data_IF_852303151673
#
_entry.id   IF_852303151673
#
_cell.length_a   1.000
_cell.length_b   1.000
_cell.length_c   1.000
_cell.angle_alpha   90.00
_cell.angle_beta   90.00
_cell.angle_gamma   90.00
#
_symmetry.space_group_name_H-M   'P 1'
#
loop_
_entity.id
_entity.type
_entity.pdbx_description
1 polymer ?
#
# COMPACT_ATOMS: atom_id res chain seq x y z
N UNK A 1 -55.43 120.76 -87.73
CA UNK A 1 -56.82 120.32 -87.69
C UNK A 1 -57.54 119.25 -87.02
N UNK A 2 -58.12 119.33 -86.04
CA UNK A 2 -58.88 118.17 -85.47
C UNK A 2 -58.69 117.02 -84.84
N UNK A 3 -58.50 116.91 -84.02
CA UNK A 3 -59.25 115.86 -82.66
C UNK A 3 -59.40 114.10 -82.53
N UNK A 4 -59.14 113.93 -81.57
CA UNK A 4 -59.80 112.70 -80.90
C UNK A 4 -59.76 111.39 -81.47
N UNK A 5 -59.17 110.40 -80.63
CA UNK A 5 -59.01 108.87 -80.34
C UNK A 5 -58.31 108.10 -79.41
N UNK A 6 -58.55 108.45 -78.05
CA UNK A 6 -58.12 107.11 -77.04
C UNK A 6 -57.87 105.60 -77.39
N UNK A 7 -56.79 105.20 -76.71
CA UNK A 7 -56.85 103.53 -76.07
C UNK A 7 -55.54 103.26 -76.10
N UNK A 8 -55.97 102.63 -74.47
CA UNK A 8 -54.64 102.16 -73.63
C UNK A 8 -54.77 100.62 -73.95
N UNK A 9 -53.23 99.92 -73.79
CA UNK A 9 -52.84 98.74 -73.39
C UNK A 9 -52.28 97.59 -74.41
N UNK A 10 -51.15 96.67 -74.28
CA UNK A 10 -50.28 96.74 -73.24
C UNK A 10 -49.36 95.64 -73.67
N UNK A 11 -48.12 95.26 -72.82
CA UNK A 11 -47.08 94.80 -73.49
C UNK A 11 -45.79 94.19 -72.71
N UNK A 12 -46.30 93.93 -71.52
CA UNK A 12 -45.13 93.24 -70.51
C UNK A 12 -45.60 92.19 -69.25
N UNK A 13 -45.74 91.15 -70.21
CA UNK A 13 -45.80 89.95 -69.15
C UNK A 13 -46.56 88.87 -69.95
N UNK A 14 -44.79 88.54 -70.46
CA UNK A 14 -45.14 87.07 -71.28
C UNK A 14 -43.60 85.97 -71.18
N UNK A 15 -42.70 86.58 -70.89
CA UNK A 15 -41.41 85.87 -69.90
C UNK A 15 -41.39 85.38 -68.69
N UNK A 16 -41.42 85.76 -67.92
CA UNK A 16 -41.45 85.23 -66.37
C UNK A 16 -42.63 83.65 -66.09
N UNK A 17 -43.61 83.60 -66.88
CA UNK A 17 -44.49 82.39 -66.99
C UNK A 17 -43.91 81.30 -67.02
N UNK A 18 -43.31 81.37 -68.52
CA UNK A 18 -42.59 79.82 -69.17
C UNK A 18 -41.76 79.41 -68.38
N UNK A 19 -40.95 79.63 -67.41
CA UNK A 19 -39.37 79.65 -66.93
C UNK A 19 -40.08 78.85 -65.16
N UNK A 20 -41.49 78.93 -64.76
CA UNK A 20 -42.07 78.53 -63.62
C UNK A 20 -42.54 77.69 -63.92
N UNK A 21 -43.42 77.39 -64.87
CA UNK A 21 -43.77 76.54 -65.30
C UNK A 21 -43.33 75.01 -66.07
N UNK A 22 -41.87 75.51 -66.47
CA UNK A 22 -40.72 74.36 -67.00
C UNK A 22 -40.12 73.27 -65.42
N UNK A 23 -40.07 74.31 -64.41
CA UNK A 23 -39.39 73.97 -63.37
C UNK A 23 -40.53 72.86 -62.63
N UNK A 24 -42.07 72.79 -62.76
CA UNK A 24 -43.09 71.52 -62.14
C UNK A 24 -43.56 70.92 -62.76
N UNK A 25 -42.45 70.31 -64.20
CA UNK A 25 -42.45 69.64 -64.64
C UNK A 25 -41.89 68.55 -64.13
N UNK A 26 -40.90 68.19 -62.93
CA UNK A 26 -40.29 67.07 -62.33
C UNK A 26 -41.39 66.08 -61.59
N UNK A 27 -40.95 64.96 -62.48
CA UNK A 27 -42.12 63.76 -62.00
C UNK A 27 -42.04 63.63 -60.76
N UNK A 28 -42.20 64.12 -59.56
CA UNK A 28 -41.54 63.59 -57.94
C UNK A 28 -41.83 62.29 -57.74
N UNK A 29 -41.08 61.70 -58.19
CA UNK A 29 -41.26 59.95 -57.71
C UNK A 29 -41.66 59.85 -56.56
N UNK A 30 -42.64 59.32 -56.93
CA UNK A 30 -43.72 59.04 -55.58
C UNK A 30 -42.34 57.99 -55.15
N UNK A 31 -42.34 58.08 -53.84
CA UNK A 31 -41.54 56.92 -53.07
C UNK A 31 -42.79 56.45 -52.46
N UNK A 32 -42.81 54.64 -52.86
CA UNK A 32 -43.44 53.81 -52.60
C UNK A 32 -43.58 53.45 -50.75
N UNK A 33 -44.24 53.69 -49.97
CA UNK A 33 -44.42 53.01 -48.93
C UNK A 33 -44.45 51.74 -48.77
N UNK A 34 -43.43 50.51 -48.57
CA UNK A 34 -43.89 49.12 -48.40
C UNK A 34 -43.98 49.16 -46.89
N UNK A 35 -44.95 48.62 -46.02
CA UNK A 35 -44.95 48.40 -44.60
C UNK A 35 -44.34 46.52 -44.32
N UNK A 36 -43.99 46.58 -43.87
CA UNK A 36 -44.32 44.63 -43.40
C UNK A 36 -44.56 44.57 -42.15
N UNK A 37 -44.64 43.13 -42.00
CA UNK A 37 -45.46 42.65 -40.98
C UNK A 37 -44.94 41.26 -40.31
N UNK A 38 -44.60 41.23 -39.78
CA UNK A 38 -43.49 39.83 -39.48
C UNK A 38 -44.68 38.95 -38.29
N UNK A 39 -44.85 38.19 -38.24
CA UNK A 39 -45.46 37.14 -37.54
C UNK A 39 -45.07 35.60 -37.05
N UNK A 40 -45.40 35.46 -36.04
CA UNK A 40 -44.88 33.88 -35.86
C UNK A 40 -46.05 33.03 -36.90
N UNK A 41 -45.85 32.10 -37.37
CA UNK A 41 -46.65 31.09 -38.26
C UNK A 41 -47.74 30.27 -37.66
N UNK A 42 -47.23 30.46 -36.31
CA UNK A 42 -47.81 28.91 -35.51
C UNK A 42 -49.51 30.03 -34.68
N UNK A 43 -49.37 31.13 -34.25
CA UNK A 43 -49.66 31.34 -32.92
C UNK A 43 -50.29 33.46 -33.77
N UNK A 44 -49.39 33.57 -34.82
CA UNK A 44 -49.63 35.10 -35.07
C UNK A 44 -49.05 36.06 -34.29
N UNK A 45 -48.46 35.65 -33.23
CA UNK A 45 -47.93 36.57 -32.48
C UNK A 45 -46.87 37.93 -33.34
N UNK A 46 -46.85 39.01 -33.34
CA UNK A 46 -46.17 39.31 -33.51
C UNK A 46 -44.59 39.87 -33.20
N UNK A 47 -43.54 39.65 -34.50
CA UNK A 47 -42.29 39.11 -33.88
C UNK A 47 -41.34 40.42 -33.77
N UNK A 48 -40.67 40.73 -32.74
CA UNK A 48 -39.40 42.17 -32.45
C UNK A 48 -38.31 41.41 -32.70
N UNK A 49 -37.59 42.57 -33.81
CA UNK A 49 -36.55 42.39 -33.79
C UNK A 49 -35.88 41.74 -35.32
N UNK A 50 -36.88 41.31 -35.89
CA UNK A 50 -36.97 40.30 -37.20
C UNK A 50 -36.23 41.26 -38.15
N UNK A 51 -34.87 40.68 -38.43
CA UNK A 51 -33.62 41.37 -39.65
C UNK A 51 -34.62 41.24 -41.25
N UNK A 52 -34.86 42.24 -41.35
CA UNK A 52 -35.22 42.54 -42.90
C UNK A 52 -33.98 43.12 -43.74
N UNK A 53 -34.48 42.42 -45.33
CA UNK A 53 -32.85 42.46 -45.99
C UNK A 53 -33.96 42.71 -47.45
N UNK A 54 -33.13 43.77 -48.37
CA UNK A 54 -33.63 44.04 -49.50
C UNK A 54 -32.52 44.28 -50.71
N UNK A 55 -32.45 43.28 -51.82
CA UNK A 55 -31.49 42.49 -52.10
C UNK A 55 -29.93 42.63 -51.55
N UNK A 56 -30.38 41.74 -50.70
CA UNK A 56 -28.81 41.34 -49.58
C UNK A 56 -28.42 42.35 -48.81
N UNK A 57 -29.25 43.86 -49.10
CA UNK A 57 -29.02 45.09 -47.83
C UNK A 57 -29.61 45.10 -46.89
N UNK A 58 -29.09 45.14 -45.50
CA UNK A 58 -29.98 45.22 -44.03
C UNK A 58 -30.18 46.52 -44.73
N UNK A 59 -31.41 46.76 -43.91
CA UNK A 59 -32.36 47.52 -44.31
C UNK A 59 -33.01 48.08 -42.92
N UNK A 60 -33.47 47.38 -41.70
CA UNK A 60 -33.93 47.83 -40.45
C UNK A 60 -34.27 46.17 -39.70
N UNK A 61 -34.87 46.49 -38.79
CA UNK A 61 -35.34 45.56 -37.88
C UNK A 61 -36.92 45.95 -37.72
N UNK A 62 -38.08 44.47 -37.26
CA UNK A 62 -38.90 45.06 -36.39
C UNK A 62 -39.37 45.54 -35.55
N UNK A 63 -40.32 46.52 -35.01
CA UNK A 63 -40.52 46.89 -33.73
C UNK A 63 -41.08 45.82 -32.70
N UNK A 64 -41.82 45.96 -31.71
CA UNK A 64 -42.77 45.15 -30.89
C UNK A 64 -43.68 44.63 -31.48
N UNK A 65 -44.14 45.88 -32.92
CA UNK A 65 -45.95 45.04 -33.09
C UNK A 65 -45.18 44.29 -34.21
N UNK A 66 -44.44 43.81 -34.34
CA UNK A 66 -43.73 43.25 -35.66
C UNK A 66 -43.81 44.21 -37.22
N UNK A 67 -43.97 45.14 -37.05
CA UNK A 67 -43.88 46.07 -38.07
C UNK A 67 -42.45 47.05 -38.33
N UNK A 68 -42.01 46.60 -39.76
CA UNK A 68 -41.46 47.84 -40.46
C UNK A 68 -42.08 48.46 -41.57
N UNK A 69 -41.71 49.82 -41.48
CA UNK A 69 -42.04 50.21 -42.82
C UNK A 69 -40.40 50.91 -43.85
N UNK A 70 -40.59 50.54 -45.04
CA UNK A 70 -39.38 51.39 -46.09
C UNK A 70 -39.99 51.90 -47.56
N UNK A 71 -39.52 52.96 -47.32
CA UNK A 71 -39.36 54.15 -48.84
C UNK A 71 -38.49 53.46 -49.41
N UNK A 72 -39.15 53.74 -50.80
CA UNK A 72 -38.04 53.03 -52.28
C UNK A 72 -39.15 53.41 -53.42
N UNK A 73 -38.07 53.98 -54.22
CA UNK A 73 -38.36 54.41 -55.49
C UNK A 73 -38.29 53.09 -56.53
N UNK A 74 -38.26 52.08 -56.14
CA UNK A 74 -37.68 50.59 -57.02
C UNK A 74 -38.88 50.82 -58.53
N UNK A 75 -38.30 50.29 -59.23
CA UNK A 75 -38.73 50.46 -60.90
C UNK A 75 -38.84 48.98 -61.61
N UNK A 76 -38.37 47.97 -60.64
CA UNK A 76 -38.74 46.36 -60.69
C UNK A 76 -38.66 46.00 -59.57
N UNK A 77 -38.87 44.19 -59.74
CA UNK A 77 -39.06 43.63 -58.64
C UNK A 77 -37.83 43.48 -57.87
N UNK A 78 -37.71 43.41 -56.32
CA UNK A 78 -36.74 43.20 -55.95
C UNK A 78 -36.49 41.82 -54.85
N UNK A 79 -35.90 41.47 -54.19
CA UNK A 79 -35.46 40.14 -53.11
C UNK A 79 -35.90 41.29 -52.21
N UNK A 80 -37.00 40.14 -51.14
CA UNK A 80 -36.89 40.20 -49.59
C UNK A 80 -36.32 38.88 -48.99
N UNK A 81 -35.90 38.91 -48.14
CA UNK A 81 -35.00 38.38 -46.50
C UNK A 81 -35.71 38.87 -45.84
N UNK A 82 -36.21 38.20 -44.92
CA UNK A 82 -36.12 38.16 -43.52
C UNK A 82 -35.67 37.02 -42.64
N UNK A 83 -35.10 37.70 -41.43
CA UNK A 83 -33.67 36.78 -40.63
C UNK A 83 -34.36 37.19 -39.51
N UNK A 84 -34.42 35.86 -38.70
CA UNK A 84 -35.13 36.27 -37.44
C UNK A 84 -34.16 34.50 -36.31
N UNK A 85 -33.72 34.86 -35.34
CA UNK A 85 -32.90 34.23 -34.24
C UNK A 85 -34.34 33.03 -34.00
N UNK A 86 -34.24 31.78 -34.69
CA UNK A 86 -35.30 30.63 -33.72
C UNK A 86 -36.22 30.71 -34.42
N UNK A 87 -36.05 31.21 -35.42
CA UNK A 87 -36.92 30.79 -37.21
C UNK A 87 -36.15 30.18 -38.59
N UNK A 88 -36.92 30.09 -39.32
CA UNK A 88 -36.25 29.67 -40.62
C UNK A 88 -36.62 31.25 -41.52
N UNK A 89 -35.29 31.64 -42.15
CA UNK A 89 -35.69 32.57 -42.47
C UNK A 89 -36.15 32.44 -44.17
N UNK A 90 -37.34 33.41 -44.02
CA UNK A 90 -38.63 34.16 -45.05
C UNK A 90 -37.78 35.06 -46.40
N UNK A 91 -38.38 34.55 -47.12
CA UNK A 91 -37.62 35.12 -48.94
C UNK A 91 -38.61 34.99 -49.42
N UNK A 92 -39.12 36.39 -50.39
CA UNK A 92 -39.97 36.33 -51.43
C UNK A 92 -39.61 37.53 -52.48
N UNK A 93 -40.22 37.59 -53.57
CA UNK A 93 -40.04 38.99 -54.76
C UNK A 93 -41.31 39.22 -54.57
N UNK A 94 -40.76 40.94 -54.35
CA UNK A 94 -42.28 41.74 -54.23
C UNK A 94 -41.82 42.32 -55.15
N UNK A 95 -43.21 42.83 -55.64
CA UNK A 95 -43.20 43.86 -57.02
C UNK A 95 -42.89 45.48 -56.65
N UNK A 96 -42.05 46.05 -58.38
CA UNK A 96 -41.85 47.42 -57.57
C UNK A 96 -43.58 48.46 -57.40
N UNK A 97 -44.06 47.93 -57.30
CA UNK A 97 -45.68 48.75 -56.73
C UNK A 97 -46.14 47.75 -55.56
N UNK A 98 -45.92 46.86 -54.57
CA UNK A 98 -45.87 46.36 -53.45
C UNK A 98 -46.08 47.67 -52.56
N UNK A 99 -46.97 47.19 -51.84
CA UNK A 99 -47.51 48.55 -50.56
C UNK A 99 -47.12 48.10 -49.28
N UNK A 100 -47.32 46.46 -49.07
CA UNK A 100 -47.75 45.71 -48.08
C UNK A 100 -47.11 44.31 -47.99
N UNK A 101 -46.89 43.75 -46.48
CA UNK A 101 -46.23 42.34 -47.11
C UNK A 101 -46.55 41.75 -45.55
N UNK A 102 -47.15 40.41 -45.17
CA UNK A 102 -47.15 39.84 -43.97
C UNK A 102 -46.61 38.74 -44.57
N UNK A 103 -45.05 38.78 -43.89
CA UNK A 103 -44.49 37.45 -43.56
C UNK A 103 -44.34 36.57 -42.17
N UNK A 104 -45.07 35.41 -42.39
CA UNK A 104 -45.44 34.22 -41.58
C UNK A 104 -43.68 33.46 -41.35
N UNK A 105 -43.14 33.48 -39.91
CA UNK A 105 -42.20 32.90 -39.81
C UNK A 105 -42.26 31.67 -38.94
N UNK A 106 -41.79 30.98 -39.94
CA UNK A 106 -41.83 29.38 -39.22
C UNK A 106 -40.58 29.16 -38.15
N UNK A 107 -41.18 28.72 -37.08
CA UNK A 107 -40.27 27.89 -35.78
C UNK A 107 -39.71 27.38 -36.41
N UNK A 108 -37.98 27.48 -36.19
CA UNK A 108 -36.70 26.72 -36.93
C UNK A 108 -36.12 25.41 -35.84
N UNK A 109 -36.43 24.35 -36.23
CA UNK A 109 -36.01 23.05 -34.99
C UNK A 109 -34.53 22.88 -35.42
N UNK A 110 -33.71 22.70 -34.40
CA UNK A 110 -32.30 22.22 -34.89
C UNK A 110 -31.94 21.45 -33.56
N UNK A 111 -30.63 20.35 -34.01
CA UNK A 111 -30.66 19.19 -33.14
C UNK A 111 -29.71 20.01 -31.93
N UNK A 112 -29.75 19.37 -30.57
CA UNK A 112 -28.84 19.77 -29.35
C UNK A 112 -28.86 18.31 -29.32
N UNK A 113 -26.87 18.00 -29.40
CA UNK A 113 -26.34 16.52 -28.79
C UNK A 113 -25.91 16.71 -27.57
N UNK A 114 -26.08 16.07 -26.44
CA UNK A 114 -25.86 15.80 -24.96
C UNK A 114 -24.83 14.66 -24.78
N UNK A 115 -23.49 14.92 -25.21
CA UNK A 115 -22.52 13.96 -24.42
C UNK A 115 -22.26 14.00 -23.00
N UNK A 116 -21.77 12.63 -22.71
CA UNK A 116 -21.56 12.20 -20.90
C UNK A 116 -20.54 11.48 -21.16
N UNK A 117 -19.71 12.13 -20.20
CA UNK A 117 -18.29 11.37 -20.03
C UNK A 117 -18.17 10.71 -18.42
N UNK A 118 -17.87 9.70 -17.78
CA UNK A 118 -17.23 9.64 -16.55
C UNK A 118 -16.13 10.19 -16.47
N UNK A 119 -15.94 11.08 -15.59
CA UNK A 119 -14.74 11.88 -14.76
C UNK A 119 -13.49 11.31 -14.94
N UNK A 120 -13.78 10.11 -14.53
CA UNK A 120 -12.39 9.42 -13.80
C UNK A 120 -11.77 8.70 -14.81
N UNK A 121 -12.52 8.22 -15.88
CA UNK A 121 -11.82 7.38 -17.36
C UNK A 121 -12.10 7.86 -18.21
N UNK A 122 -12.56 9.11 -18.46
CA UNK A 122 -13.05 9.86 -19.20
C UNK A 122 -13.63 8.88 -20.42
N UNK A 123 -14.21 7.73 -20.01
CA UNK A 123 -14.67 7.00 -20.96
C UNK A 123 -16.55 7.57 -21.46
N UNK A 124 -17.11 7.58 -22.45
CA UNK A 124 -18.86 7.88 -22.39
C UNK A 124 -19.09 6.80 -21.78
N UNK A 125 -20.21 7.17 -21.27
CA UNK A 125 -21.11 6.78 -20.47
C UNK A 125 -22.72 6.22 -21.04
N UNK A 126 -22.62 5.28 -21.85
CA UNK A 126 -24.42 4.55 -22.17
C UNK A 126 -25.31 4.63 -21.00
N UNK A 127 -26.53 4.72 -21.71
CA UNK A 127 -27.70 4.11 -20.91
C UNK A 127 -27.97 5.65 -19.79
N UNK A 128 -27.48 6.36 -19.98
CA UNK A 128 -28.00 7.60 -19.00
C UNK A 128 -28.90 8.71 -19.62
N UNK A 129 -29.94 8.68 -18.38
CA UNK A 129 -31.15 9.43 -19.02
C UNK A 129 -30.90 10.93 -18.56
N UNK A 130 -31.30 11.51 -19.96
CA UNK A 130 -30.88 13.14 -19.98
C UNK A 130 -32.33 13.36 -20.39
N UNK A 131 -32.78 14.52 -19.73
CA UNK A 131 -34.24 14.97 -19.46
C UNK A 131 -34.11 16.66 -19.94
N UNK A 132 -34.48 16.97 -20.91
CA UNK A 132 -34.64 18.43 -21.26
C UNK A 132 -35.82 19.19 -20.94
N UNK A 133 -36.33 19.94 -20.42
CA UNK A 133 -37.10 20.96 -20.38
C UNK A 133 -36.83 22.39 -20.79
N UNK A 134 -37.93 22.71 -21.58
CA UNK A 134 -38.11 23.93 -22.24
C UNK A 134 -39.81 24.71 -22.22
N UNK A 135 -39.81 25.96 -22.78
CA UNK A 135 -40.74 26.57 -22.72
C UNK A 135 -42.29 25.68 -23.25
N UNK A 136 -41.53 25.08 -24.33
CA UNK A 136 -42.55 24.71 -24.98
C UNK A 136 -42.86 23.22 -25.09
N UNK A 137 -42.42 22.62 -23.82
CA UNK A 137 -42.51 21.04 -23.30
C UNK A 137 -40.57 20.53 -22.80
N UNK A 138 -40.79 19.73 -22.52
CA UNK A 138 -40.18 18.47 -22.20
C UNK A 138 -39.76 17.38 -23.23
N UNK A 139 -38.45 17.14 -23.14
CA UNK A 139 -38.18 16.00 -23.98
C UNK A 139 -37.02 14.74 -23.22
N UNK A 140 -36.92 13.76 -23.20
CA UNK A 140 -36.19 12.70 -22.11
C UNK A 140 -35.40 11.83 -23.32
N UNK A 141 -34.06 11.34 -23.21
CA UNK A 141 -33.75 10.08 -23.99
C UNK A 141 -32.23 9.63 -23.30
N UNK A 142 -32.12 8.24 -23.63
CA UNK A 142 -30.67 7.51 -23.27
C UNK A 142 -29.84 8.02 -23.81
N UNK A 143 -28.13 8.30 -23.28
CA UNK A 143 -27.28 7.98 -23.84
C UNK A 143 -27.19 6.51 -24.86
N UNK A 144 -25.96 6.84 -25.72
CA UNK A 144 -25.61 5.82 -26.87
C UNK A 144 -24.83 5.33 -25.87
N UNK A 145 -23.99 3.85 -26.75
CA UNK A 145 -22.51 3.72 -26.41
C UNK A 145 -21.65 4.63 -26.54
N UNK A 146 -21.43 5.68 -27.43
CA UNK A 146 -21.12 6.73 -27.69
C UNK A 146 -20.79 7.57 -26.36
N UNK A 147 -21.72 7.82 -25.88
CA UNK A 147 -22.49 8.45 -24.57
C UNK A 147 -22.63 9.92 -25.29
N UNK A 148 -23.62 9.99 -26.16
CA UNK A 148 -24.56 11.50 -27.15
C UNK A 148 -25.94 11.13 -26.50
N UNK A 149 -26.42 11.65 -26.99
CA UNK A 149 -28.16 11.75 -26.83
C UNK A 149 -28.46 12.98 -28.04
N UNK A 150 -29.89 12.88 -28.52
CA UNK A 150 -30.00 13.91 -29.83
C UNK A 150 -30.96 14.11 -29.14
N UNK A 151 -31.10 15.48 -29.46
CA UNK A 151 -33.31 16.36 -29.22
C UNK A 151 -33.34 17.18 -30.28
N UNK A 152 -34.07 17.20 -30.74
CA UNK A 152 -34.88 18.15 -31.58
C UNK A 152 -35.45 19.53 -31.18
N UNK A 153 -34.55 20.40 -30.93
CA UNK A 153 -35.02 21.53 -30.11
C UNK A 153 -35.16 22.81 -31.22
N UNK A 154 -35.84 23.74 -30.60
CA UNK A 154 -36.16 24.82 -30.93
C UNK A 154 -35.29 26.40 -30.80
N UNK A 155 -34.07 26.36 -31.84
CA UNK A 155 -33.39 27.32 -32.54
C UNK A 155 -33.86 28.86 -31.62
N UNK A 156 -32.96 28.95 -30.86
CA UNK A 156 -33.11 30.19 -30.34
C UNK A 156 -33.47 30.08 -28.78
N UNK A 157 -33.74 29.24 -28.51
CA UNK A 157 -34.77 28.94 -26.82
C UNK A 157 -33.69 28.36 -26.43
N UNK A 158 -34.00 28.26 -24.45
CA UNK A 158 -32.72 28.01 -23.71
C UNK A 158 -33.64 27.27 -22.71
N UNK A 159 -33.22 25.30 -22.73
CA UNK A 159 -33.74 24.49 -22.20
C UNK A 159 -32.67 24.30 -20.68
N UNK A 160 -33.69 23.72 -19.65
CA UNK A 160 -32.68 23.11 -18.58
C UNK A 160 -32.66 21.65 -19.13
N UNK A 161 -31.42 21.11 -18.80
CA UNK A 161 -30.69 20.05 -18.73
C UNK A 161 -30.54 18.91 -17.66
N UNK A 162 -31.68 17.84 -16.96
CA UNK A 162 -31.62 17.36 -15.90
C UNK A 162 -30.77 15.88 -16.62
N UNK A 163 -29.78 15.16 -15.55
CA UNK A 163 -28.68 14.31 -16.20
C UNK A 163 -28.61 13.22 -15.51
N UNK A 164 -29.76 11.79 -15.29
CA UNK A 164 -29.19 11.13 -14.49
C UNK A 164 -28.85 9.83 -14.70
N UNK A 165 -27.78 9.13 -14.25
CA UNK A 165 -26.94 8.07 -14.36
C UNK A 165 -27.38 7.37 -13.04
N UNK A 166 -27.98 6.33 -12.65
CA UNK A 166 -27.07 4.88 -11.51
C UNK A 166 -25.58 5.25 -11.26
N UNK A 167 -25.20 5.62 -10.22
CA UNK A 167 -24.18 5.61 -9.48
C UNK A 167 -23.29 6.93 -9.35
N UNK A 168 -23.78 8.08 -10.46
CA UNK A 168 -23.49 9.40 -10.01
C UNK A 168 -24.15 10.33 -10.05
N UNK A 169 -23.71 11.29 -9.18
CA UNK A 169 -24.69 12.88 -8.85
C UNK A 169 -25.47 13.01 -10.37
N UNK A 170 -26.14 13.81 -9.91
CA UNK A 170 -27.44 14.25 -10.73
C UNK A 170 -26.71 15.55 -11.11
N UNK A 171 -26.58 15.85 -12.24
CA UNK A 171 -26.11 17.08 -12.95
C UNK A 171 -27.17 17.43 -13.77
N UNK A 172 -27.37 19.06 -13.11
CA UNK A 172 -28.30 20.28 -13.86
C UNK A 172 -27.63 20.78 -14.89
N UNK A 173 -28.05 21.30 -16.06
CA UNK A 173 -26.89 22.46 -16.61
C UNK A 173 -28.49 23.38 -17.55
N UNK A 174 -28.19 24.58 -17.78
CA UNK A 174 -28.77 25.33 -18.70
C UNK A 174 -27.89 25.52 -20.09
N UNK A 175 -28.77 25.10 -21.03
CA UNK A 175 -27.97 25.39 -22.26
C UNK A 175 -29.25 26.46 -23.23
N UNK A 176 -28.27 27.37 -23.80
CA UNK A 176 -29.20 28.35 -24.64
C UNK A 176 -28.78 28.39 -26.38
N UNK A 177 -29.91 27.71 -26.74
CA UNK A 177 -29.89 27.58 -28.30
C UNK A 177 -29.72 28.84 -29.59
N UNK A 178 -28.52 28.42 -30.41
CA UNK A 178 -28.13 29.11 -31.46
C UNK A 178 -29.10 29.17 -32.50
N UNK A 179 -28.59 29.48 -33.99
CA UNK A 179 -29.52 29.31 -34.83
C UNK A 179 -29.25 27.85 -35.88
N UNK A 180 -28.62 26.81 -35.50
CA UNK A 180 -27.47 26.25 -35.56
C UNK A 180 -27.39 25.20 -34.57
N UNK A 181 -26.99 23.60 -34.83
CA UNK A 181 -26.93 22.24 -33.85
C UNK A 181 -26.05 22.78 -33.17
N UNK A 182 -26.09 22.35 -31.80
CA UNK A 182 -25.27 22.38 -30.82
C UNK A 182 -24.73 21.50 -29.95
N UNK A 183 -23.23 20.88 -30.15
CA UNK A 183 -23.25 20.21 -29.05
C UNK A 183 -22.68 20.71 -27.71
N UNK A 184 -22.77 19.92 -27.11
CA UNK A 184 -22.30 19.95 -25.65
C UNK A 184 -21.77 18.52 -24.64
N UNK A 185 -20.48 18.36 -24.28
CA UNK A 185 -20.21 17.58 -23.27
C UNK A 185 -20.08 17.84 -21.85
N UNK A 186 -20.31 17.02 -20.67
CA UNK A 186 -20.76 17.01 -19.43
C UNK A 186 -20.03 15.77 -18.90
N UNK A 187 -19.01 15.94 -18.10
CA UNK A 187 -18.84 15.22 -16.59
C UNK A 187 -19.24 14.57 -15.82
N UNK A 188 -19.19 13.23 -15.60
CA UNK A 188 -20.35 12.62 -14.43
C UNK A 188 -19.43 12.30 -13.34
N UNK A 189 -19.65 12.35 -11.79
CA UNK A 189 -18.77 12.36 -10.96
C UNK A 189 -19.89 10.83 -10.35
N UNK A 190 -18.95 10.00 -9.84
CA UNK A 190 -19.22 9.31 -9.20
C UNK A 190 -19.66 9.26 -7.55
N UNK A 191 -21.06 9.05 -7.32
CA UNK A 191 -21.27 9.23 -6.09
C UNK A 191 -20.70 8.06 -5.46
N UNK A 192 -20.53 6.84 -5.37
CA UNK A 192 -20.56 5.40 -5.30
C UNK A 192 -19.40 5.05 -4.29
N UNK A 193 -18.41 5.67 -4.23
CA UNK A 193 -16.92 6.01 -3.79
C UNK A 193 -16.82 5.47 -2.74
N UNK A 194 -16.97 4.33 -1.97
CA UNK A 194 -16.55 3.71 -0.94
C UNK A 194 -14.87 2.88 -0.57
N UNK A 195 -14.24 3.58 0.13
CA UNK A 195 -12.61 3.54 0.70
C UNK A 195 -13.34 2.03 1.93
N UNK A 196 -12.48 1.31 1.99
CA UNK A 196 -12.33 0.27 2.91
C UNK A 196 -10.91 0.51 3.43
N UNK A 197 -10.99 0.87 4.80
CA UNK A 197 -9.48 1.13 5.22
C UNK A 197 -8.86 -0.55 6.20
N UNK A 198 -7.59 -0.93 6.10
CA UNK A 198 -7.61 -1.82 6.94
C UNK A 198 -6.46 -1.39 7.37
N UNK A 199 -6.72 -1.33 8.77
CA UNK A 199 -5.38 -1.12 9.90
C UNK A 199 -5.02 -2.31 11.12
N UNK A 200 -3.54 -2.48 11.46
CA UNK A 200 -3.39 -3.42 12.78
C UNK A 200 -4.06 -3.28 13.94
N UNK A 201 -4.67 -3.50 14.87
CA UNK A 201 -5.43 -3.43 15.77
C UNK A 201 -4.70 -2.83 16.77
N UNK A 202 -3.26 -3.38 16.85
CA UNK A 202 -2.61 -3.16 18.00
C UNK A 202 -1.95 -1.46 18.01
N UNK A 203 -1.31 -1.82 16.98
CA UNK A 203 -0.40 -0.30 16.15
C UNK A 203 -0.71 0.85 15.11
N UNK A 204 -2.39 0.22 15.13
CA UNK A 204 -3.02 0.98 14.16
C UNK A 204 -1.87 1.23 12.85
N UNK A 205 -1.26 0.77 12.55
CA UNK A 205 -0.52 0.80 11.19
C UNK A 205 -1.19 0.42 10.19
N UNK A 206 -1.12 1.14 8.68
CA UNK A 206 -2.15 0.44 7.56
C UNK A 206 -1.51 -0.98 7.37
N UNK A 207 -2.03 -1.56 6.89
CA UNK A 207 -2.23 -3.34 6.20
C UNK A 207 -2.25 -2.89 5.44
N UNK A 208 -1.47 -2.66 4.44
CA UNK A 208 -0.76 -3.68 2.83
C UNK A 208 -1.34 -4.95 3.02
N UNK A 209 -1.68 -5.20 0.78
CA UNK A 209 -1.81 -6.38 0.69
C UNK A 209 -2.96 -7.25 1.93
N UNK A 210 -4.00 -6.77 2.30
CA UNK A 210 -5.69 -7.30 2.67
C UNK A 210 -6.08 -7.91 1.47
N UNK A 211 -6.65 -8.73 1.48
CA UNK A 211 -7.45 -9.41 0.26
C UNK A 211 -8.89 -8.62 1.03
N UNK A 212 -9.66 -8.50 0.11
CA UNK A 212 -10.90 -7.33 0.16
C UNK A 212 -11.98 -8.23 -0.40
N UNK A 213 -13.05 -8.99 0.00
CA UNK A 213 -13.91 -9.48 -0.38
C UNK A 213 -15.85 -8.68 -0.49
N UNK A 214 -16.24 -8.67 -0.97
CA UNK A 214 -17.42 -7.80 -0.62
C UNK A 214 -18.65 -8.77 -1.80
N UNK A 215 -19.40 -9.63 -0.69
CA UNK A 215 -20.76 -10.50 -0.93
C UNK A 215 -19.62 -11.83 -2.40
N UNK A 216 -19.10 -12.37 -1.45
CA UNK A 216 -17.98 -13.81 -2.12
C UNK A 216 -17.60 -13.27 -3.35
N UNK A 217 -17.41 -11.71 -3.64
CA UNK A 217 -16.33 -11.69 -4.97
C UNK A 217 -15.57 -10.89 -4.40
N UNK A 218 -13.85 -11.30 -4.54
CA UNK A 218 -13.02 -11.01 -4.81
C UNK A 218 -12.62 -9.10 -4.86
N UNK A 219 -12.76 -8.02 -4.69
CA UNK A 219 -13.14 -7.08 -5.33
C UNK A 219 -11.08 -6.46 -5.35
N UNK A 220 -10.18 -6.58 -4.57
CA UNK A 220 -8.62 -6.42 -4.78
C UNK A 220 -8.33 -6.56 -2.95
N UNK A 221 -6.71 -5.88 -3.15
CA UNK A 221 -5.89 -6.35 -2.40
C UNK A 221 -6.06 -4.35 -1.74
N UNK A 222 -5.64 -4.16 -0.37
CA UNK A 222 -5.23 -3.29 -0.13
C UNK A 222 -4.06 -2.34 -0.61
N UNK A 223 -3.93 -0.98 -0.57
CA UNK A 223 -2.17 -0.55 -0.81
C UNK A 223 -1.11 -0.27 0.03
N UNK A 224 -0.63 0.28 -0.03
CA UNK A 224 0.70 0.59 1.16
C UNK A 224 -0.20 1.32 2.31
N UNK A 225 -1.20 2.27 2.11
CA UNK A 225 -2.03 3.04 2.88
C UNK A 225 -2.82 2.51 3.64
N UNK A 226 -3.01 0.67 3.36
CA UNK A 226 -4.30 0.04 3.72
C UNK A 226 -5.69 0.14 3.09
N UNK A 227 -5.44 1.11 1.98
CA UNK A 227 -6.88 1.37 1.81
C UNK A 227 -6.76 0.52 0.54
N UNK A 228 -8.34 0.31 0.17
CA UNK A 228 -8.96 -0.21 -1.06
C UNK A 228 -10.28 0.83 -1.50
N UNK A 229 -10.06 1.33 -2.29
CA UNK A 229 -11.13 2.46 -3.08
C UNK A 229 -12.15 1.04 -3.75
N UNK A 230 -13.33 1.15 -3.46
CA UNK A 230 -14.45 -0.24 -4.22
C UNK A 230 -15.58 1.27 -4.36
N UNK A 231 -16.53 0.72 -5.30
CA UNK A 231 -17.50 1.29 -6.13
C UNK A 231 -18.68 0.69 -5.60
N UNK A 232 -19.29 1.15 -4.64
CA UNK A 232 -20.30 0.28 -3.59
C UNK A 232 -21.77 1.19 -3.70
N UNK A 233 -22.88 0.66 -4.70
CA UNK A 233 -24.40 1.27 -4.43
C UNK A 233 -24.45 1.72 -2.86
N UNK A 234 -25.22 2.79 -2.80
CA UNK A 234 -25.15 3.63 -1.39
C UNK A 234 -26.94 3.02 -1.02
N UNK A 235 -27.09 3.08 0.22
CA UNK A 235 -28.50 2.48 1.01
C UNK A 235 -28.52 1.22 0.73
N UNK A 236 -27.43 0.17 0.46
CA UNK A 236 -27.27 -0.98 0.65
C UNK A 236 -26.15 -1.55 1.54
N UNK A 237 -26.97 -2.81 1.94
CA UNK A 237 -25.97 -3.76 2.45
C UNK A 237 -24.69 -4.29 2.11
N UNK A 238 -23.56 -4.73 2.20
CA UNK A 238 -23.06 -5.31 1.63
C UNK A 238 -22.24 -6.26 2.71
N UNK A 239 -21.73 -7.50 2.67
CA UNK A 239 -20.79 -8.25 3.53
C UNK A 239 -19.37 -8.41 2.90
N UNK A 240 -18.47 -8.08 3.85
CA UNK A 240 -17.53 -7.20 4.00
C UNK A 240 -15.90 -8.42 4.33
N UNK A 241 -15.42 -9.14 3.63
CA UNK A 241 -14.56 -9.49 4.24
C UNK A 241 -12.89 -9.15 4.05
N UNK A 242 -12.29 -8.87 5.04
CA UNK A 242 -10.91 -9.29 4.95
C UNK A 242 -10.17 -10.64 5.39
N UNK A 243 -9.05 -10.34 4.32
CA UNK A 243 -8.12 -11.31 4.74
C UNK A 243 -6.86 -11.56 4.42
N UNK A 244 -6.16 -11.89 5.27
CA UNK A 244 -4.34 -11.38 5.61
C UNK A 244 -3.77 -12.74 5.82
N UNK A 245 -2.50 -13.31 5.39
CA UNK A 245 -2.01 -14.02 6.47
C UNK A 245 -1.59 -13.58 7.50
N UNK A 246 -1.12 -14.34 8.74
CA UNK A 246 -0.64 -14.12 9.63
C UNK A 246 -2.29 -13.25 10.70
N UNK A 247 -3.22 -12.54 10.12
CA UNK A 247 -3.81 -12.09 10.76
C UNK A 247 -5.28 -13.24 10.87
N UNK A 248 -6.24 -12.35 11.62
CA UNK A 248 -7.81 -13.11 11.67
C UNK A 248 -8.30 -12.24 10.95
N UNK A 249 -9.24 -13.42 9.90
CA UNK A 249 -10.23 -12.68 9.11
C UNK A 249 -11.53 -12.19 9.82
N UNK A 250 -11.72 -11.28 9.11
CA UNK A 250 -12.86 -10.17 9.73
C UNK A 250 -13.97 -10.78 7.98
N UNK A 251 -15.05 -10.69 9.06
CA UNK A 251 -16.89 -10.87 8.31
C UNK A 251 -17.64 -10.28 8.57
N UNK A 252 -18.04 -9.13 8.04
CA UNK A 252 -18.87 -8.20 8.62
C UNK A 252 -20.03 -7.47 7.56
N UNK A 253 -21.61 -7.99 7.87
CA UNK A 253 -21.86 -6.99 7.05
C UNK A 253 -22.26 -5.25 7.74
N UNK A 254 -22.18 -4.95 6.51
CA UNK A 254 -22.13 -3.41 6.42
C UNK A 254 -23.34 -2.41 5.47
N UNK A 255 -24.55 -1.85 6.14
CA UNK A 255 -24.80 -1.07 5.10
C UNK A 255 -23.97 0.42 5.24
N UNK A 256 -23.63 0.64 3.66
CA UNK A 256 -23.27 1.64 3.16
C UNK A 256 -24.24 3.13 3.11
N UNK A 257 -24.06 3.81 3.55
CA UNK A 257 -25.04 5.15 3.06
C UNK A 257 -24.11 6.20 2.44
N UNK A 258 -25.05 6.91 2.02
CA UNK A 258 -24.63 8.45 1.00
C UNK A 258 -23.44 9.57 1.73
N UNK A 259 -23.56 9.26 3.50
CA UNK A 259 -22.56 9.80 4.06
C UNK A 259 -21.19 9.17 4.30
N UNK A 260 -21.28 7.94 3.96
CA UNK A 260 -20.01 7.05 4.32
C UNK A 260 -19.14 6.97 3.46
N UNK A 261 -17.69 7.59 3.45
CA UNK A 261 -16.93 7.76 2.30
C UNK A 261 -15.50 6.69 2.66
N UNK A 262 -15.51 6.39 4.01
CA UNK A 262 -14.18 5.46 4.36
C UNK A 262 -14.37 5.13 5.42
N UNK A 263 -14.36 3.52 5.53
CA UNK A 263 -14.77 2.53 6.56
C UNK A 263 -13.34 1.94 7.24
N UNK A 264 -12.93 2.08 8.30
CA UNK A 264 -11.94 1.16 9.02
C UNK A 264 -12.10 -0.34 9.91
N UNK A 265 -11.30 -0.83 9.22
CA UNK A 265 -11.35 -2.35 9.83
C UNK A 265 -10.01 -2.31 10.52
N UNK A 266 -10.05 -3.39 11.80
CA UNK A 266 -9.14 -3.53 13.12
C UNK A 266 -8.88 -4.94 12.57
N UNK A 267 -7.85 -5.23 11.77
CA UNK A 267 -7.49 -6.82 12.08
C UNK A 267 -6.29 -7.19 13.13
N UNK A 268 -6.57 -8.08 14.15
CA UNK A 268 -5.89 -8.50 15.15
C UNK A 268 -5.31 -9.67 14.62
N UNK A 269 -3.61 -9.83 14.88
CA UNK A 269 -2.73 -11.16 14.68
C UNK A 269 -3.24 -12.39 15.02
N UNK A 270 -3.54 -13.63 14.12
CA UNK A 270 -3.72 -15.13 14.82
C UNK A 270 -2.80 -15.68 15.56
N UNK A 271 -3.25 -16.15 16.42
CA UNK A 271 -2.86 -16.56 17.69
C UNK A 271 -2.29 -17.95 17.35
N UNK A 272 -1.73 -18.63 17.65
CA UNK A 272 -0.85 -20.05 17.42
C UNK A 272 -0.02 -20.84 18.86
N UNK A 273 -0.30 -21.80 19.20
CA UNK A 273 -0.13 -22.30 20.25
C UNK A 273 1.26 -22.68 20.16
N UNK A 274 2.22 -22.32 21.66
CA UNK A 274 3.43 -22.89 21.65
C UNK A 274 3.26 -24.00 22.44
N UNK A 275 3.59 -25.05 22.74
CA UNK A 275 4.30 -26.22 23.74
C UNK A 275 5.98 -26.02 23.97
N UNK A 276 6.26 -26.15 25.00
CA UNK A 276 7.98 -26.11 25.08
C UNK A 276 7.94 -27.55 26.41
N UNK A 277 9.05 -28.03 25.80
CA UNK A 277 9.68 -29.43 26.49
C UNK A 277 11.02 -29.37 26.30
N UNK A 278 11.60 -29.07 27.83
CA UNK A 278 13.20 -28.78 27.98
C UNK A 278 13.91 -30.18 28.38
N UNK A 279 14.60 -30.70 27.62
CA UNK A 279 15.29 -32.19 28.22
C UNK A 279 17.33 -31.61 28.31
N UNK A 280 17.57 -32.37 29.01
CA UNK A 280 19.77 -32.25 28.90
C UNK A 280 20.05 -33.10 27.94
N UNK A 281 21.37 -32.84 27.89
CA UNK A 281 21.88 -33.99 26.93
C UNK A 281 21.85 -35.20 26.95
N UNK A 282 21.20 -35.90 28.14
CA UNK A 282 20.92 -37.33 28.28
C UNK A 282 19.64 -37.42 27.70
N UNK A 283 18.93 -36.68 27.54
CA UNK A 283 17.38 -36.52 27.59
C UNK A 283 16.38 -36.80 28.57
N UNK A 284 16.74 -36.53 29.67
CA UNK A 284 16.26 -36.25 30.57
C UNK A 284 15.42 -35.40 30.38
N UNK A 285 13.98 -34.91 31.30
CA UNK A 285 13.66 -33.80 31.46
C UNK A 285 13.97 -33.03 32.98
N UNK A 286 14.25 -31.72 32.27
CA UNK A 286 14.97 -30.34 33.01
C UNK A 286 13.60 -30.24 33.82
N UNK A 287 13.66 -30.07 35.07
CA UNK A 287 12.53 -29.17 35.92
C UNK A 287 12.53 -28.30 36.58
N UNK A 288 12.41 -27.41 36.65
CA UNK A 288 12.45 -25.87 36.84
C UNK A 288 13.23 -24.77 36.64
N UNK A 289 13.37 -25.15 34.95
CA UNK A 289 13.61 -24.19 33.53
C UNK A 289 12.96 -22.90 33.94
N UNK A 290 13.29 -21.94 33.82
CA UNK A 290 12.56 -20.80 33.56
C UNK A 290 12.60 -20.10 31.70
N UNK A 291 11.16 -19.98 31.70
CA UNK A 291 11.30 -19.75 30.11
C UNK A 291 11.22 -18.23 29.84
N UNK A 292 11.67 -17.66 28.79
CA UNK A 292 11.41 -16.05 28.16
C UNK A 292 10.87 -16.27 26.77
N UNK A 293 9.93 -15.12 26.36
CA UNK A 293 9.58 -15.09 25.63
C UNK A 293 9.31 -13.66 25.01
N UNK A 294 10.50 -13.50 24.19
CA UNK A 294 10.75 -11.74 23.83
C UNK A 294 11.01 -10.81 25.18
N UNK A 295 11.56 -11.86 26.29
CA UNK A 295 12.06 -10.98 27.26
C UNK A 295 11.24 -10.66 28.39
N UNK A 296 10.02 -11.63 27.89
CA UNK A 296 9.21 -11.08 29.35
C UNK A 296 9.48 -12.72 29.65
N UNK A 297 9.17 -12.81 31.40
CA UNK A 297 8.97 -13.95 31.79
C UNK A 297 7.53 -14.67 31.69
N UNK A 298 7.68 -16.04 30.94
CA UNK A 298 6.42 -16.78 31.34
C UNK A 298 6.19 -17.98 32.07
N UNK A 299 7.11 -18.47 32.61
CA UNK A 299 7.14 -19.49 33.52
C UNK A 299 8.16 -20.56 33.82
N UNK A 300 7.73 -21.69 34.25
CA UNK A 300 8.91 -23.03 34.51
C UNK A 300 8.50 -24.39 34.33
N UNK A 301 9.47 -25.19 33.70
CA UNK A 301 8.99 -25.85 33.54
C UNK A 301 8.71 -27.27 34.85
N UNK A 302 7.99 -27.80 34.33
CA UNK A 302 7.48 -28.94 35.47
C UNK A 302 8.34 -30.51 35.60
N UNK A 303 7.81 -31.11 36.08
CA UNK A 303 8.49 -32.24 36.89
C UNK A 303 8.76 -33.23 35.39
N UNK A 304 8.00 -33.39 34.40
CA UNK A 304 8.32 -33.52 33.31
C UNK A 304 8.94 -32.67 32.02
N UNK A 305 9.65 -31.92 32.21
CA UNK A 305 10.37 -30.83 31.51
C UNK A 305 9.80 -30.07 30.91
N UNK A 306 8.08 -30.04 30.68
CA UNK A 306 7.45 -29.16 30.46
C UNK A 306 6.84 -27.84 30.44
N UNK A 307 7.15 -26.72 29.89
CA UNK A 307 6.55 -25.22 30.45
C UNK A 307 5.28 -25.27 29.66
N UNK A 308 4.21 -24.89 30.30
CA UNK A 308 2.45 -24.70 30.18
C UNK A 308 2.59 -24.12 28.82
N UNK A 309 1.32 -24.39 28.15
CA UNK A 309 0.63 -24.32 26.38
C UNK A 309 0.70 -22.56 26.46
N UNK A 310 1.53 -21.78 25.51
CA UNK A 310 1.32 -20.62 25.32
C UNK A 310 0.55 -20.30 23.97
N UNK A 311 0.13 -19.29 24.16
CA UNK A 311 -0.55 -18.82 23.02
C UNK A 311 0.27 -17.19 22.31
N UNK A 312 1.12 -17.44 21.46
CA UNK A 312 1.67 -16.55 20.90
C UNK A 312 0.80 -15.72 19.71
N UNK A 313 1.32 -14.18 19.11
CA UNK A 313 0.83 -13.86 18.05
C UNK A 313 1.40 -14.39 16.53
N UNK A 314 0.90 -14.57 15.67
CA UNK A 314 1.36 -14.60 14.63
C UNK A 314 2.61 -13.64 13.96
N UNK A 315 3.93 -14.65 13.68
CA UNK A 315 5.10 -13.44 13.32
C UNK A 315 5.86 -14.40 14.20
N UNK A 316 7.42 -13.69 14.63
CA UNK A 316 8.74 -14.41 15.08
C UNK A 316 8.41 -13.83 16.33
N UNK A 317 8.90 -14.57 17.03
CA UNK A 317 9.49 -14.71 18.13
C UNK A 317 11.16 -15.07 19.14
N UNK A 318 11.76 -14.43 20.22
CA UNK A 318 12.76 -14.98 20.83
C UNK A 318 12.23 -15.76 21.67
N UNK A 319 12.59 -16.97 22.21
CA UNK A 319 12.90 -17.58 22.96
C UNK A 319 14.28 -18.30 23.84
N UNK A 320 14.27 -17.95 25.09
CA UNK A 320 15.17 -17.80 26.02
C UNK A 320 15.09 -19.31 26.58
N UNK A 321 15.51 -20.26 27.36
CA UNK A 321 15.59 -20.99 28.46
C UNK A 321 16.45 -21.35 29.35
N UNK A 322 16.38 -20.71 30.73
CA UNK A 322 17.41 -20.34 31.71
C UNK A 322 17.44 -22.03 32.48
N UNK A 323 18.67 -22.13 33.66
CA UNK A 323 18.68 -23.31 34.26
C UNK A 323 19.98 -23.14 34.92
N UNK A 324 20.25 -23.13 36.24
CA UNK A 324 21.45 -23.57 36.89
C UNK A 324 22.00 -24.57 36.75
N UNK A 325 23.22 -24.71 36.68
CA UNK A 325 24.11 -25.65 36.31
C UNK A 325 23.89 -25.80 34.61
N UNK A 326 23.73 -24.91 33.98
CA UNK A 326 23.11 -25.33 32.59
C UNK A 326 23.78 -24.20 31.97
N UNK A 327 24.10 -24.24 30.64
CA UNK A 327 24.13 -22.49 29.49
C UNK A 327 22.79 -22.37 29.01
N UNK A 328 22.32 -20.84 28.80
CA UNK A 328 21.53 -20.76 28.50
C UNK A 328 21.16 -20.92 27.09
N UNK A 329 19.66 -21.25 26.85
CA UNK A 329 19.72 -21.38 25.16
C UNK A 329 18.60 -20.48 24.50
N UNK A 330 18.71 -19.95 23.42
CA UNK A 330 18.22 -19.05 22.44
C UNK A 330 18.09 -19.29 21.29
N UNK A 331 16.79 -19.13 20.66
CA UNK A 331 16.34 -19.44 19.76
C UNK A 331 15.25 -18.52 19.31
N UNK A 332 15.43 -17.99 17.99
CA UNK A 332 13.83 -17.46 17.23
C UNK A 332 13.06 -18.80 16.81
N UNK A 333 11.77 -18.20 16.91
CA UNK A 333 10.59 -19.53 16.35
C UNK A 333 10.00 -18.59 15.53
N UNK A 334 9.36 -19.03 14.20
CA UNK A 334 8.42 -18.25 14.08
C UNK A 334 6.79 -18.93 13.87
N UNK A 335 6.12 -17.85 14.71
CA UNK A 335 4.81 -18.41 15.19
C UNK A 335 3.87 -18.39 13.74
N UNK A 336 3.40 -19.76 13.08
CA UNK A 336 2.26 -19.54 11.79
C UNK A 336 1.94 -20.96 11.46
N UNK A 337 1.10 -21.55 11.31
CA UNK A 337 0.19 -22.25 10.82
C UNK A 337 -0.28 -23.45 12.06
N UNK A 338 -0.95 -23.34 12.75
CA UNK A 338 -1.18 -24.38 13.99
C UNK A 338 -0.43 -24.07 15.19
N UNK A 339 -0.03 -25.23 15.99
CA UNK A 339 0.60 -25.35 16.91
C UNK A 339 1.99 -25.74 16.98
N UNK A 340 2.58 -25.18 17.67
CA UNK A 340 4.32 -25.41 17.22
C UNK A 340 4.66 -26.41 18.99
N UNK A 341 5.14 -26.89 18.69
CA UNK A 341 5.84 -27.98 20.05
C UNK A 341 7.39 -28.00 19.58
N UNK A 342 8.33 -27.10 20.45
CA UNK A 342 8.96 -26.71 20.50
C UNK A 342 10.29 -27.73 21.71
N UNK A 343 10.99 -28.40 21.02
CA UNK A 343 11.83 -29.58 22.10
C UNK A 343 13.34 -28.92 22.33
N UNK A 344 13.68 -28.32 23.52
CA UNK A 344 14.92 -27.69 23.87
C UNK A 344 15.92 -28.12 24.21
N UNK A 345 17.12 -28.81 23.94
CA UNK A 345 18.12 -29.72 24.89
C UNK A 345 19.23 -28.47 25.46
N UNK A 346 19.51 -28.51 26.96
CA UNK A 346 19.99 -27.75 27.97
C UNK A 346 21.62 -28.63 28.08
N UNK A 347 22.56 -27.63 27.52
CA UNK A 347 24.21 -28.20 28.09
C UNK A 347 24.65 -28.13 29.38
N UNK A 348 25.31 -28.76 30.26
CA UNK A 348 25.49 -28.58 31.00
C UNK A 348 26.28 -27.46 31.11
N UNK A 349 26.57 -25.91 31.94
CA UNK A 349 27.70 -25.46 32.16
C UNK A 349 29.23 -26.34 32.65
N UNK A 350 29.84 -25.61 32.20
CA UNK A 350 31.60 -25.80 32.60
C UNK A 350 31.90 -25.16 33.89
N UNK A 351 32.50 -26.03 34.27
CA UNK A 351 33.46 -26.11 35.26
C UNK A 351 34.91 -25.68 35.28
N UNK A 352 35.44 -24.40 36.32
CA UNK A 352 37.18 -24.32 36.20
C UNK A 352 37.80 -25.42 37.34
N UNK A 353 38.38 -26.14 36.38
CA UNK A 353 38.81 -27.30 37.63
C UNK A 353 40.40 -27.39 37.49
N UNK A 354 40.64 -26.95 38.90
CA UNK A 354 42.57 -26.44 39.13
C UNK A 354 42.91 -27.72 39.66
N UNK A 355 43.50 -28.65 39.05
CA UNK A 355 44.22 -29.46 39.43
C UNK A 355 45.79 -29.13 40.14
N UNK A 356 46.01 -30.03 41.33
CA UNK A 356 47.26 -29.36 41.79
C UNK A 356 48.25 -30.68 42.34
N UNK A 357 49.29 -30.39 41.14
CA UNK A 357 50.32 -31.35 41.50
C UNK A 357 51.23 -31.70 42.08
N UNK A 358 51.82 -32.50 42.91
CA UNK A 358 52.73 -32.14 44.04
C UNK A 358 53.48 -33.88 44.19
N UNK A 359 54.69 -33.75 44.09
CA UNK A 359 55.44 -35.25 44.82
C UNK A 359 54.86 -35.73 46.29
N UNK A 360 55.42 -37.00 47.17
CA UNK A 360 55.37 -37.32 48.42
C UNK A 360 55.72 -36.28 49.67
N UNK A 361 56.81 -35.36 48.66
CA UNK A 361 57.50 -34.45 50.03
C UNK A 361 56.45 -32.93 49.78
N UNK A 362 55.48 -32.79 49.45
CA UNK A 362 54.33 -31.50 48.79
C UNK A 362 55.22 -30.50 48.08
N UNK A 363 56.09 -31.05 47.26
CA UNK A 363 57.11 -30.04 46.10
C UNK A 363 55.85 -30.19 44.95
N UNK A 364 55.80 -29.07 44.22
CA UNK A 364 55.26 -28.71 43.15
C UNK A 364 55.49 -29.35 42.04
N UNK A 365 54.79 -29.93 41.33
CA UNK A 365 55.42 -30.66 39.76
C UNK A 365 55.12 -29.96 38.82
N UNK A 366 55.89 -29.87 38.30
CA UNK A 366 55.77 -28.89 36.60
C UNK A 366 56.10 -30.06 36.28
N UNK A 367 55.69 -29.29 34.66
CA UNK A 367 55.86 -30.30 33.22
C UNK A 367 54.68 -31.30 33.46
N UNK A 368 54.13 -31.71 34.55
CA UNK A 368 53.14 -32.78 34.79
C UNK A 368 51.99 -32.96 33.30
N UNK A 369 51.77 -33.81 32.81
CA UNK A 369 50.76 -34.30 31.38
C UNK A 369 49.20 -34.50 32.22
N UNK A 370 48.53 -33.45 31.90
CA UNK A 370 47.27 -34.14 32.74
C UNK A 370 46.09 -34.99 31.72
N UNK A 371 45.74 -35.97 31.84
CA UNK A 371 45.13 -36.65 31.14
C UNK A 371 43.62 -36.52 32.22
N UNK A 372 42.31 -36.50 31.24
CA UNK A 372 41.22 -36.18 31.78
C UNK A 372 40.26 -37.66 30.69
N UNK A 373 40.08 -38.51 31.47
CA UNK A 373 39.04 -39.67 30.76
C UNK A 373 40.36 -40.62 29.96
N UNK A 374 41.62 -40.18 30.04
CA UNK A 374 42.76 -41.11 29.44
C UNK A 374 42.71 -40.17 27.97
N UNK A 375 42.12 -38.87 27.90
CA UNK A 375 43.01 -37.91 26.43
C UNK A 375 43.66 -36.74 27.08
N UNK A 376 44.87 -36.30 26.40
CA UNK A 376 45.53 -35.63 27.40
C UNK A 376 45.24 -34.08 26.66
N UNK A 377 44.79 -33.33 28.03
CA UNK A 377 44.38 -32.19 28.03
C UNK A 377 45.44 -30.97 28.16
N UNK A 378 46.35 -30.85 29.29
CA UNK A 378 47.08 -29.74 29.31
C UNK A 378 48.39 -29.99 30.19
N UNK A 379 49.46 -29.59 30.59
CA UNK A 379 50.36 -29.61 31.56
C UNK A 379 50.41 -28.74 32.47
N UNK A 380 51.07 -29.01 33.76
CA UNK A 380 51.13 -28.47 34.98
C UNK A 380 52.52 -26.97 35.16
N UNK A 381 51.96 -25.75 34.94
CA UNK A 381 52.96 -24.72 35.61
C UNK A 381 54.29 -24.98 36.26
N UNK A 382 54.96 -24.03 36.36
CA UNK A 382 56.08 -23.99 37.65
C UNK A 382 55.22 -24.22 38.81
N UNK A 383 54.61 -24.08 39.56
CA UNK A 383 53.80 -24.04 40.69
C UNK A 383 52.90 -25.75 40.60
N UNK A 384 52.93 -26.49 39.60
CA UNK A 384 52.42 -27.60 39.81
C UNK A 384 50.93 -27.46 39.43
N UNK A 385 50.32 -26.54 38.99
CA UNK A 385 48.94 -26.16 38.66
C UNK A 385 48.43 -26.15 37.53
N UNK A 386 47.49 -26.91 36.90
CA UNK A 386 47.01 -26.70 35.83
C UNK A 386 45.12 -26.77 35.62
N UNK A 387 44.62 -25.40 34.60
CA UNK A 387 43.42 -25.21 34.73
C UNK A 387 42.96 -25.89 33.71
N UNK A 388 41.54 -26.56 33.47
CA UNK A 388 40.71 -27.13 32.91
C UNK A 388 39.34 -26.60 32.74
N UNK A 389 38.66 -26.61 31.88
CA UNK A 389 37.20 -26.32 31.75
C UNK A 389 36.18 -27.72 31.46
N UNK A 390 35.50 -28.31 32.07
CA UNK A 390 35.20 -29.48 31.81
C UNK A 390 33.21 -29.24 32.74
N UNK A 391 32.74 -29.84 31.65
CA UNK A 391 31.16 -29.85 31.47
C UNK A 391 31.06 -30.56 32.97
N UNK A 392 29.97 -30.18 34.10
CA UNK A 392 29.34 -30.13 34.93
C UNK A 392 28.36 -32.00 34.68
N UNK A 393 28.16 -32.21 35.82
CA UNK A 393 26.74 -32.97 36.03
C UNK A 393 27.76 -34.64 35.41
N UNK A 394 29.13 -34.85 36.12
CA UNK A 394 29.82 -36.00 35.35
C UNK A 394 31.00 -36.13 36.62
N UNK A 395 31.36 -37.38 36.72
CA UNK A 395 32.63 -37.99 37.22
C UNK A 395 33.72 -37.96 35.83
N UNK A 396 34.64 -37.96 36.27
CA UNK A 396 36.35 -37.80 35.55
C UNK A 396 36.86 -38.76 35.90
N UNK A 397 37.89 -39.12 35.15
CA UNK A 397 39.18 -39.83 35.32
C UNK A 397 40.11 -38.90 35.40
N UNK A 398 40.58 -38.29 36.39
CA UNK A 398 41.64 -37.30 36.11
C UNK A 398 43.43 -37.57 36.16
N UNK A 399 44.42 -37.73 35.44
CA UNK A 399 45.82 -38.56 35.84
C UNK A 399 46.52 -37.43 35.31
N UNK A 400 47.69 -37.72 35.78
CA UNK A 400 48.65 -36.97 36.53
C UNK A 400 50.26 -38.25 35.30
N UNK A 401 50.53 -37.59 34.72
CA UNK A 401 52.10 -38.51 33.92
C UNK A 401 53.20 -37.18 34.10
N UNK A 402 54.27 -37.61 34.60
CA UNK A 402 55.56 -36.88 34.58
C UNK A 402 56.74 -38.21 34.60
N UNK A 403 57.53 -37.61 34.28
CA UNK A 403 58.72 -38.45 33.86
C UNK A 403 59.79 -38.60 34.92
N UNK A 404 59.83 -39.84 35.31
CA UNK A 404 60.37 -39.75 36.73
C UNK A 404 59.76 -40.14 38.07
N UNK A 405 58.36 -40.05 37.50
CA UNK A 405 57.05 -40.55 38.80
C UNK A 405 56.11 -41.71 38.35
N UNK A 406 55.86 -42.39 39.07
CA UNK A 406 54.88 -43.30 38.80
C UNK A 406 53.28 -42.03 38.73
N UNK A 407 52.67 -42.81 37.62
CA UNK A 407 51.53 -42.33 37.29
C UNK A 407 50.36 -42.05 38.34
N UNK A 408 49.63 -41.03 38.63
CA UNK A 408 48.64 -40.89 39.42
C UNK A 408 47.31 -40.21 39.09
N UNK A 409 46.61 -40.80 39.17
CA UNK A 409 44.51 -40.97 38.43
C UNK A 409 43.77 -40.87 40.20
N UNK A 410 42.71 -40.16 39.74
CA UNK A 410 41.35 -40.00 40.89
C UNK A 410 40.38 -39.60 39.68
N UNK A 411 39.13 -40.45 40.70
CA UNK A 411 37.81 -40.23 39.98
C UNK A 411 37.23 -39.37 40.80
N UNK A 412 37.03 -37.80 40.00
CA UNK A 412 36.56 -37.00 40.85
C UNK A 412 35.48 -36.36 40.19
N UNK A 413 34.37 -36.28 40.90
CA UNK A 413 33.02 -35.81 40.77
C UNK A 413 32.87 -34.45 40.29
N UNK A 414 32.47 -34.07 39.14
CA UNK A 414 31.84 -32.54 39.37
C UNK A 414 30.19 -32.04 39.04
N UNK A 415 29.49 -31.89 40.51
CA UNK A 415 28.35 -32.11 40.14
C UNK A 415 27.87 -30.86 39.62
N UNK A 416 26.27 -30.49 39.38
CA UNK A 416 25.76 -29.92 38.26
C UNK A 416 25.86 -28.19 39.13
N UNK A 417 25.85 -27.42 38.51
CA UNK A 417 26.06 -25.85 39.01
C UNK A 417 27.38 -25.77 39.82
N UNK A 418 28.50 -26.55 39.53
CA UNK A 418 29.82 -26.53 40.38
C UNK A 418 30.14 -25.31 38.70
N UNK A 419 30.75 -23.89 39.68
CA UNK A 419 31.97 -22.91 38.83
C UNK A 419 33.05 -23.56 38.80
N UNK A 420 33.46 -23.78 39.83
CA UNK A 420 35.38 -24.20 40.38
C UNK A 420 35.01 -25.86 40.86
N UNK A 421 36.31 -26.31 40.99
CA UNK A 421 36.27 -27.12 41.84
C UNK A 421 37.80 -27.58 41.86
N UNK A 422 38.67 -28.35 42.71
CA UNK A 422 40.52 -28.39 43.30
C UNK A 422 40.50 -29.67 43.15
N UNK A 423 41.33 -30.47 42.34
CA UNK A 423 41.55 -31.71 42.08
C UNK A 423 43.24 -31.63 42.61
N UNK A 424 43.34 -32.76 43.74
CA UNK A 424 45.32 -33.20 43.92
C UNK A 424 45.44 -34.03 43.94
N UNK A 425 46.67 -34.02 43.28
CA UNK A 425 47.74 -35.39 42.51
C UNK A 425 48.91 -35.63 43.04
N UNK A 426 48.94 -36.47 44.02
CA UNK A 426 50.36 -36.62 44.48
C UNK A 426 51.14 -38.43 43.40
N UNK A 427 52.43 -37.47 43.41
CA UNK A 427 52.91 -37.93 42.37
C UNK A 427 54.16 -38.93 43.08
N UNK A 428 54.42 -40.43 43.14
CA UNK A 428 55.48 -40.86 43.64
C UNK A 428 56.38 -41.57 43.21
N UNK A 429 57.75 -40.77 43.48
CA UNK A 429 58.69 -41.26 42.74
C UNK A 429 59.03 -42.08 42.00
N UNK A 430 59.56 -42.81 41.21
CA UNK A 430 60.14 -43.99 40.26
C UNK A 430 61.22 -44.33 40.80
N UNK A 431 61.58 -45.32 41.33
CA UNK A 431 62.53 -45.64 41.77
C UNK A 431 63.77 -46.32 41.35
N UNK A 432 64.71 -45.34 40.70
CA UNK A 432 65.43 -46.63 40.29
C UNK A 432 65.85 -47.70 40.51
N UNK A 433 66.03 -48.89 40.52
CA UNK A 433 66.31 -49.88 40.67
C UNK A 433 67.91 -50.27 40.66
N UNK A 434 68.43 -49.46 39.61
CA UNK A 434 70.02 -49.65 39.24
C UNK A 434 70.78 -49.28 40.25
N UNK A 435 70.16 -48.06 40.66
CA UNK A 435 70.97 -47.46 42.16
C UNK A 435 71.10 -48.88 43.13
N UNK A 436 70.56 -49.45 43.26
CA UNK A 436 70.09 -50.82 44.46
C UNK A 436 71.05 -51.58 43.96
N UNK A 437 70.97 -51.91 42.67
CA UNK A 437 72.16 -53.41 42.40
C UNK A 437 73.42 -52.48 42.08
N UNK A 438 73.57 -51.32 42.23
CA UNK A 438 75.24 -50.98 42.14
C UNK A 438 75.49 -50.86 43.43
N UNK A 439 74.54 -50.27 44.51
CA UNK A 439 75.09 -50.22 45.98
C UNK A 439 75.13 -52.01 46.60
N UNK A 440 74.35 -52.80 46.30
CA UNK A 440 74.04 -53.94 46.47
C UNK A 440 75.51 -54.85 46.32
N UNK A 441 75.85 -54.84 44.81
CA UNK A 441 77.39 -55.20 44.14
C UNK A 441 78.12 -54.39 45.00
N UNK A 442 78.67 -53.52 45.13
CA UNK A 442 79.15 -52.62 46.09
C UNK A 442 79.56 -52.97 47.51
N UNK A 443 78.65 -53.83 47.70
CA UNK A 443 78.49 -54.08 49.52
C UNK A 443 78.90 -55.33 49.22
N UNK A 444 78.87 -56.32 48.48
CA UNK A 444 79.17 -57.49 48.04
C UNK A 444 80.55 -57.85 47.91
N UNK A 445 81.31 -56.92 46.80
CA UNK A 445 82.61 -56.53 46.68
C UNK A 445 83.48 -56.59 48.06
N UNK A 446 83.11 -55.74 48.96
CA UNK A 446 83.73 -55.37 50.27
C UNK A 446 83.40 -56.59 51.09
N UNK A 447 82.20 -57.49 51.37
CA UNK A 447 82.45 -58.05 52.01
C UNK A 447 83.12 -59.70 51.38
N UNK A 448 83.51 -59.59 50.29
CA UNK A 448 83.78 -60.69 49.33
C UNK A 448 85.55 -60.72 49.75
N UNK A 449 86.10 -58.98 49.46
CA UNK A 449 87.48 -58.52 50.01
C UNK A 449 88.27 -59.12 51.49
N UNK A 450 86.78 -58.28 52.18
CA UNK A 450 86.92 -59.00 53.77
C UNK A 450 86.97 -60.42 53.98
N UNK A 451 86.27 -61.53 53.44
CA UNK A 451 86.31 -62.59 53.66
C UNK A 451 87.88 -63.12 52.79
N UNK A 452 88.40 -62.80 51.43
CA UNK A 452 89.78 -63.19 51.17
C UNK A 452 90.65 -62.81 52.22
N UNK A 453 90.28 -61.42 52.77
CA UNK A 453 91.27 -61.43 54.02
C UNK A 453 91.24 -62.07 55.24
N UNK A 454 90.40 -62.52 55.68
CA UNK A 454 89.82 -63.68 56.32
C UNK A 454 90.72 -64.89 55.88
N UNK A 455 90.55 -65.47 55.06
CA UNK A 455 90.86 -66.73 54.05
C UNK A 455 92.43 -66.68 54.34
N UNK A 456 93.11 -66.06 53.71
CA UNK A 456 94.63 -65.60 53.74
C UNK A 456 95.68 -65.62 54.90
N UNK A 457 94.63 -65.71 56.27
CA UNK A 457 95.47 -65.44 57.39
C UNK A 457 95.28 -66.83 57.96
N UNK A 458 94.60 -67.87 57.60
CA UNK A 458 94.31 -69.27 58.25
C UNK A 458 95.52 -69.95 57.37
N UNK A 459 96.76 -70.29 57.31
CA UNK A 459 97.59 -71.16 57.09
C UNK A 459 97.54 -72.84 57.87
N UNK A 460 97.16 -74.09 57.70
CA UNK A 460 97.10 -74.72 58.19
C UNK A 460 98.69 -75.88 58.38
N UNK A 461 99.28 -76.01 60.06
CA UNK A 461 100.05 -76.49 60.17
C UNK A 461 100.05 -78.16 59.89
N UNK A 462 101.17 -78.44 59.12
CA UNK A 462 101.55 -79.55 58.45
C UNK A 462 102.46 -80.88 59.63
N UNK A 463 101.39 -81.97 60.01
CA UNK A 463 101.77 -82.79 60.75
C UNK A 463 102.68 -84.27 59.69
N UNK A 464 104.10 -84.38 60.14
CA UNK A 464 104.21 -85.36 59.69
C UNK A 464 104.52 -86.79 60.55
N UNK A 465 104.80 -87.90 59.93
CA UNK A 465 103.88 -89.37 60.40
C UNK A 465 105.47 -90.31 61.23
N UNK A 466 104.66 -91.42 61.88
CA UNK A 466 105.62 -91.77 62.76
C UNK A 466 105.85 -93.28 62.20
N UNK A 467 107.41 -93.39 62.27
CA UNK A 467 107.72 -95.26 62.56
C UNK A 467 108.85 -95.42 63.29
N UNK A 468 109.03 -96.03 63.93
CA UNK A 468 110.22 -96.83 64.75
C UNK A 468 111.13 -96.07 65.26
#
# INVERSE_FOLDING_TARGET
MNQTGVVRGAGAARLCVALVILAALIPAAQATVLSFTVVDETDQAPLDGASIYIDGNYIGKTGSSGKYSYEHARTSSFNVKIVMTGYDDWVDVLSDTATGVTASLSRKTIFLTVTVYDAMTLQPVADVLVKLDGEEGSDSGRSTAAGGVDFDVRAGATYNVEILAPRYDTLYRTVEMGNSAKDVQYWLYRNDLFVIRVVDAETRSPLAGVLIIVNDREEGISGDDGALPLYLERERSYVITCEKDEYQTITETRYVTDEDAVFEYLMSKSLYSLSISVFDTEKTPVEGATVYIDNAFHGTTGTYGSAGLLNLQAGVHTVEVRREGFLTWTSEIEMRDGGTDLTVELAYAKAAVTVHVADNDGQAVSGARILVDGEYRTTTDDAGIAVLELPAHRIYNITALCSGYRPASVSHDIPSGTSAADVSLVLAPELDMALFFVAGIGILVVIGVALVIRWTRAAPRRRKPRRL
#
